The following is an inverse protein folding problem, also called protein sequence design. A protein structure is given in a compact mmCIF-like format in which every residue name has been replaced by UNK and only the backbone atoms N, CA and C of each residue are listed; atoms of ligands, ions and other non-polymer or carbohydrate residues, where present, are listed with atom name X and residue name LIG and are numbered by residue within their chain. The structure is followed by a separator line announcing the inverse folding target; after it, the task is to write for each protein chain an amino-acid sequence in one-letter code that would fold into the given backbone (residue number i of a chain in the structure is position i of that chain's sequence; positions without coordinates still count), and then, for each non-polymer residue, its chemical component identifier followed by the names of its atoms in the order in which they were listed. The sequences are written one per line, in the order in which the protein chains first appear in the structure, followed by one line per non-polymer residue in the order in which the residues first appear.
data_IF_593529423990
#
_entry.id   IF_593529423990
#
_cell.length_a   1.000
_cell.length_b   1.000
_cell.length_c   1.000
_cell.angle_alpha   90.00
_cell.angle_beta   90.00
_cell.angle_gamma   90.00
#
_symmetry.space_group_name_H-M   'P 1'
#
loop_
_entity.id
_entity.type
_entity.pdbx_description
1 polymer ?
#
# COMPACT_ATOMS: atom_id res chain seq x y z
N UNK A 1 -3.12 9.46 23.79
CA UNK A 1 -3.04 9.38 22.27
C UNK A 1 -1.41 9.43 22.42
N UNK A 2 -0.44 8.21 21.91
CA UNK A 2 0.75 8.42 22.34
C UNK A 2 2.00 9.00 21.15
N UNK A 3 2.21 9.85 21.44
CA UNK A 3 2.54 11.20 20.83
C UNK A 3 4.27 10.61 20.33
N UNK A 4 4.78 10.16 21.16
CA UNK A 4 6.10 9.38 20.68
C UNK A 4 6.07 8.29 19.84
N UNK A 5 5.30 7.09 19.84
CA UNK A 5 5.06 6.57 18.93
C UNK A 5 4.96 7.21 17.84
N UNK A 6 3.98 7.75 17.54
CA UNK A 6 3.41 8.44 16.32
C UNK A 6 4.94 9.34 15.24
N UNK A 7 5.37 9.90 16.54
CA UNK A 7 6.92 10.40 15.99
C UNK A 7 7.75 9.76 15.46
N UNK A 8 7.93 8.21 16.46
CA UNK A 8 8.98 7.61 15.87
C UNK A 8 8.46 7.02 14.08
N UNK A 9 7.34 6.84 14.33
CA UNK A 9 6.97 6.13 12.93
C UNK A 9 6.78 6.99 11.55
N UNK A 10 6.71 8.01 12.03
CA UNK A 10 6.77 9.21 11.12
C UNK A 10 7.95 9.28 10.42
N UNK A 11 9.27 9.16 11.36
CA UNK A 11 10.53 9.55 11.22
C UNK A 11 10.55 8.29 10.14
N UNK A 12 10.46 7.40 10.50
CA UNK A 12 10.62 5.79 9.61
C UNK A 12 10.09 5.76 8.14
N UNK A 13 8.65 6.28 8.64
CA UNK A 13 7.86 6.28 7.30
C UNK A 13 8.62 7.37 6.38
N UNK A 14 9.41 8.24 6.23
CA UNK A 14 9.84 9.22 5.22
C UNK A 14 11.10 8.58 5.15
N UNK A 15 12.14 8.03 6.16
CA UNK A 15 13.03 7.49 5.46
C UNK A 15 13.02 5.79 4.55
N UNK A 16 12.46 5.32 5.38
CA UNK A 16 11.70 3.90 4.08
C UNK A 16 10.43 4.18 3.03
N UNK A 17 10.48 5.54 2.78
CA UNK A 17 9.22 5.94 1.91
C UNK A 17 7.92 5.06 2.15
N UNK A 18 7.14 5.11 3.36
CA UNK A 18 6.13 4.65 3.48
C UNK A 18 4.88 5.02 3.81
N UNK A 19 3.63 4.33 4.06
CA UNK A 19 2.30 5.74 3.39
C UNK A 19 2.53 6.36 5.54
N UNK A 20 2.29 8.14 4.93
CA UNK A 20 2.63 8.62 6.59
C UNK A 20 1.23 8.37 7.34
N UNK A 21 1.54 8.63 8.92
CA UNK A 21 -0.21 8.92 9.54
C UNK A 21 -1.04 9.68 8.84
N UNK A 22 -2.10 9.29 8.28
CA UNK A 22 -3.08 10.44 7.63
C UNK A 22 -4.82 9.56 8.20
N UNK A 23 -4.72 10.46 9.37
CA UNK A 23 -6.06 10.47 9.99
C UNK A 23 -7.09 11.79 9.70
N UNK A 24 -8.39 11.66 9.00
CA UNK A 24 -9.08 12.75 8.81
C UNK A 24 -9.90 12.97 10.17
N UNK A 25 -10.35 14.50 10.24
CA UNK A 25 -11.36 14.65 11.14
C UNK A 25 -12.43 14.10 11.58
N UNK A 26 -13.31 13.42 10.37
CA UNK A 26 -14.39 12.67 10.89
C UNK A 26 -13.53 11.60 11.61
N UNK A 27 -12.64 10.66 10.84
CA UNK A 27 -12.12 9.14 11.44
C UNK A 27 -11.80 9.14 12.97
N UNK A 28 -10.83 11.09 13.24
CA UNK A 28 -10.59 10.72 14.64
C UNK A 28 -11.88 10.68 15.27
N UNK A 29 -12.89 11.57 15.05
CA UNK A 29 -14.33 11.49 16.06
C UNK A 29 -14.60 10.26 16.25
N UNK A 30 -14.75 9.09 15.42
CA UNK A 30 -15.00 7.75 15.38
C UNK A 30 -14.07 7.38 16.51
N UNK A 31 -13.03 7.33 16.19
CA UNK A 31 -11.75 6.54 17.15
C UNK A 31 -12.12 6.78 18.65
N UNK A 32 -12.20 8.49 18.98
CA UNK A 32 -12.32 9.36 20.29
C UNK A 32 -13.88 8.57 20.81
N UNK A 33 -14.86 8.53 19.84
CA UNK A 33 -15.99 8.22 20.56
C UNK A 33 -15.84 6.37 21.13
N UNK A 34 -15.36 5.33 20.01
CA UNK A 34 -14.73 4.30 20.50
C UNK A 34 -14.50 3.89 21.56
N UNK A 35 -12.97 4.96 21.50
CA UNK A 35 -12.12 4.49 22.92
C UNK A 35 -13.18 5.25 23.86
N UNK A 36 -13.92 6.46 24.05
CA UNK A 36 -14.90 6.39 25.34
C UNK A 36 -15.42 5.85 25.67
N UNK A 37 -16.60 4.90 24.56
CA UNK A 37 -17.06 3.77 25.24
C UNK A 37 -16.56 2.46 25.87
N UNK A 38 -15.45 2.01 25.32
CA UNK A 38 -14.41 1.02 25.72
C UNK A 38 -13.42 1.18 27.07
N UNK A 39 -13.06 2.54 27.22
CA UNK A 39 -12.18 2.78 28.03
C UNK A 39 -10.93 3.12 28.07
N UNK A 40 -10.76 2.62 26.85
CA UNK A 40 -9.14 2.02 26.30
C UNK A 40 -9.41 2.28 24.61
N UNK A 41 -7.84 2.54 24.29
CA UNK A 41 -7.80 2.30 23.01
C UNK A 41 -8.21 0.95 22.12
N UNK A 42 -9.36 1.46 21.15
CA UNK A 42 -9.78 -0.19 20.46
C UNK A 42 -9.41 0.35 19.16
N UNK A 43 -9.91 -0.62 18.32
CA UNK A 43 -9.57 -1.57 16.85
C UNK A 43 -9.52 -0.17 16.08
N UNK A 44 -10.39 0.79 16.17
CA UNK A 44 -9.78 2.13 14.91
C UNK A 44 -8.60 3.22 15.04
N UNK A 45 -8.18 2.82 16.69
CA UNK A 45 -6.99 3.06 17.03
C UNK A 45 -5.89 2.67 16.41
N UNK A 46 -5.98 1.22 16.51
CA UNK A 46 -4.84 0.22 15.75
C UNK A 46 -4.61 0.50 13.92
N UNK A 47 -6.09 0.46 13.14
CA UNK A 47 -5.81 0.66 11.83
C UNK A 47 -5.38 2.15 11.98
N UNK A 48 -5.42 3.22 12.14
CA UNK A 48 -5.04 4.52 11.95
C UNK A 48 -3.72 4.48 12.38
N UNK A 49 -3.08 4.25 13.83
CA UNK A 49 -2.09 4.54 14.40
C UNK A 49 -0.50 3.29 14.68
N UNK A 50 0.09 3.63 14.38
CA UNK A 50 1.48 2.58 14.55
C UNK A 50 1.26 1.81 16.08
N UNK A 51 1.31 1.13 16.03
CA UNK A 51 1.91 0.16 17.62
C UNK A 51 3.65 0.17 17.54
N UNK A 52 4.15 -0.92 18.94
CA UNK A 52 4.82 -0.45 19.21
C UNK A 52 5.75 -1.95 18.24
N UNK A 53 4.87 -2.94 17.62
CA UNK A 53 5.31 -4.41 17.37
C UNK A 53 5.50 -4.15 15.47
N UNK A 54 4.72 -2.63 15.04
CA UNK A 54 4.90 -2.07 13.62
C UNK A 54 5.98 -1.23 13.76
N UNK A 55 6.80 -1.32 14.93
CA UNK A 55 8.13 -0.42 14.32
C UNK A 55 9.32 -1.01 14.85
N UNK A 56 8.92 -1.90 15.66
CA UNK A 56 10.03 -3.20 16.41
C UNK A 56 9.86 -4.62 15.94
N UNK A 57 9.01 -4.58 15.52
CA UNK A 57 9.14 -6.41 14.99
C UNK A 57 9.20 -6.63 13.32
N UNK A 58 10.23 -7.30 13.26
CA UNK A 58 10.65 -8.02 12.02
C UNK A 58 10.27 -9.98 11.57
N UNK A 59 9.32 -10.01 10.73
CA UNK A 59 9.02 -10.94 10.38
C UNK A 59 10.86 -11.73 9.31
N UNK A 60 10.46 -13.06 9.59
CA UNK A 60 12.16 -13.64 8.61
C UNK A 60 12.41 -13.53 7.42
N UNK A 61 10.94 -13.33 6.56
CA UNK A 61 10.55 -12.89 4.99
C UNK A 61 9.76 -12.17 5.00
N UNK A 62 9.62 -10.71 5.88
CA UNK A 62 9.32 -9.71 5.34
C UNK A 62 9.91 -9.07 4.25
N UNK A 63 8.64 -8.85 3.21
CA UNK A 63 9.34 -8.18 1.99
C UNK A 63 8.61 -7.28 1.36
N UNK A 64 8.79 -6.25 1.06
CA UNK A 64 8.27 -4.58 0.21
C UNK A 64 7.15 -5.46 -0.01
N UNK A 65 7.00 -6.05 -0.71
CA UNK A 65 5.76 -6.21 -2.32
C UNK A 65 5.44 -7.94 -2.24
N UNK A 66 5.02 -7.94 -0.73
CA UNK A 66 4.50 -9.66 -1.30
C UNK A 66 3.39 -10.19 -1.54
N UNK A 67 2.72 -9.28 -2.33
CA UNK A 67 1.51 -9.74 -3.33
C UNK A 67 2.17 -9.62 -4.67
N UNK A 68 3.17 -9.04 -4.77
CA UNK A 68 3.83 -8.83 -6.08
C UNK A 68 3.50 -7.64 -6.96
N UNK A 69 2.80 -6.83 -6.72
CA UNK A 69 2.14 -5.48 -7.28
C UNK A 69 3.06 -5.44 -8.80
N UNK A 70 4.12 -4.70 -7.94
CA UNK A 70 5.41 -4.26 -8.91
C UNK A 70 5.57 -4.96 -10.10
N UNK A 71 5.98 -6.15 -9.59
CA UNK A 71 6.40 -7.05 -10.68
C UNK A 71 5.02 -7.39 -12.09
N UNK A 72 3.86 -7.38 -11.81
CA UNK A 72 2.94 -7.45 -12.44
C UNK A 72 2.30 -6.14 -12.92
N UNK A 73 3.00 -5.28 -12.67
CA UNK A 73 2.23 -3.98 -13.58
C UNK A 73 2.39 -4.15 -14.79
N UNK A 74 1.74 -3.41 -15.60
CA UNK A 74 2.31 -3.25 -17.18
C UNK A 74 2.80 -2.05 -17.73
N UNK A 75 3.65 -2.05 -17.62
CA UNK A 75 4.51 -0.92 -17.74
C UNK A 75 4.40 0.29 -16.92
N UNK A 76 4.46 1.49 -17.55
CA UNK A 76 3.79 2.55 -16.52
C UNK A 76 1.97 2.90 -15.97
N UNK A 77 1.38 2.05 -16.26
CA UNK A 77 0.59 1.96 -16.32
C UNK A 77 -0.17 1.87 -14.77
N UNK A 78 -1.09 2.41 -14.13
CA UNK A 78 -1.68 2.04 -12.93
C UNK A 78 -2.73 0.75 -13.20
N UNK A 79 -2.11 -0.37 -14.22
CA UNK A 79 -2.81 -1.59 -14.52
C UNK A 79 -1.43 -2.82 -13.86
N UNK A 80 -2.49 -3.63 -12.88
CA UNK A 80 -1.96 -4.75 -12.31
C UNK A 80 -2.19 -6.09 -13.54
N UNK A 81 -1.75 -7.05 -13.76
CA UNK A 81 -2.08 -8.73 -14.51
C UNK A 81 -0.86 -9.04 -13.85
N UNK A 82 -1.58 -9.93 -12.39
CA UNK A 82 -1.26 -11.03 -12.28
C UNK A 82 -1.68 -12.26 -12.51
N UNK A 83 -2.91 -12.38 -12.70
CA UNK A 83 -3.47 -13.72 -13.26
C UNK A 83 -4.21 -13.32 -14.71
N UNK A 84 -3.95 -14.26 -15.05
CA UNK A 84 -4.30 -14.53 -16.92
C UNK A 84 -5.62 -13.90 -16.87
N UNK A 85 -6.86 -13.81 -16.01
CA UNK A 85 -8.39 -13.55 -16.87
C UNK A 85 -8.84 -12.61 -15.69
N UNK A 86 -7.89 -11.91 -14.93
CA UNK A 86 -8.19 -10.83 -14.81
C UNK A 86 -7.22 -10.00 -14.74
N UNK A 87 -7.95 -8.32 -14.18
CA UNK A 87 -6.61 -7.09 -14.13
C UNK A 87 -7.37 -6.06 -12.91
N UNK A 88 -6.37 -5.73 -12.29
CA UNK A 88 -6.98 -4.73 -11.15
C UNK A 88 -6.54 -3.45 -11.92
N UNK A 89 -7.02 -2.35 -12.19
CA UNK A 89 -6.96 -1.13 -12.23
C UNK A 89 -7.02 -0.07 -10.87
N UNK A 90 -5.37 0.92 -10.66
CA UNK A 90 -5.73 1.79 -9.87
C UNK A 90 -6.26 2.82 -10.19
N UNK A 91 -7.82 3.30 -9.91
CA UNK A 91 -8.50 4.29 -10.38
C UNK A 91 -7.63 5.82 -9.50
N UNK A 92 -7.47 5.36 -8.48
CA UNK A 92 -6.67 6.42 -7.51
C UNK A 92 -5.63 6.24 -6.53
N UNK A 93 -5.05 6.62 -6.53
CA UNK A 93 -4.06 6.50 -5.31
C UNK A 93 -3.80 7.35 -3.78
N UNK A 94 -5.71 7.78 -3.99
CA UNK A 94 -5.89 8.73 -2.69
C UNK A 94 -6.69 7.81 -1.64
N UNK A 95 -6.50 7.68 -0.71
CA UNK A 95 -7.20 7.33 0.60
C UNK A 95 -7.31 8.27 1.64
N UNK A 96 -8.76 8.09 2.59
CA UNK A 96 -9.46 8.81 3.02
C UNK A 96 -8.39 9.06 4.19
N UNK A 97 -7.78 7.47 4.57
CA UNK A 97 -6.59 7.50 6.14
C UNK A 97 -6.10 6.13 5.67
N UNK A 98 -4.88 6.38 6.15
CA UNK A 98 -3.87 5.36 5.98
C UNK A 98 -3.88 4.45 6.84
N UNK A 99 -4.33 3.35 6.11
CA UNK A 99 -4.05 2.01 7.56
C UNK A 99 -3.13 1.74 7.84
N UNK A 100 -2.41 1.33 8.74
CA UNK A 100 -1.19 0.42 9.45
C UNK A 100 -0.96 -0.79 8.82
N UNK A 101 -2.06 -1.22 8.72
CA UNK A 101 -1.44 -2.68 7.64
C UNK A 101 -1.94 -2.53 6.12
N UNK A 102 -1.79 -1.44 6.25
CA UNK A 102 -1.64 -1.16 3.78
C UNK A 102 -0.77 -2.03 3.69
N UNK A 103 -0.93 -2.85 2.81
CA UNK A 103 0.01 -3.61 2.16
C UNK A 103 0.67 -3.15 0.49
N UNK A 104 0.25 -2.08 0.09
CA UNK A 104 0.81 -1.10 -0.78
C UNK A 104 1.46 0.24 -0.09
N UNK A 105 1.99 0.22 1.17
CA UNK A 105 2.53 1.08 1.74
C UNK A 105 3.46 2.38 0.97
N UNK A 106 4.29 1.27 0.35
CA UNK A 106 5.77 1.68 -0.20
C UNK A 106 5.37 2.24 -1.38
N UNK A 107 4.72 1.16 -2.16
CA UNK A 107 3.82 1.65 -3.33
C UNK A 107 3.31 3.00 -3.71
N UNK A 108 2.07 3.61 -2.37
CA UNK A 108 1.56 4.74 -2.80
C UNK A 108 2.18 5.88 -1.70
N UNK A 109 3.33 5.85 -1.05
CA UNK A 109 4.06 6.65 -0.58
C UNK A 109 4.87 7.97 -1.50
N UNK A 110 5.06 7.82 -2.54
CA UNK A 110 5.58 8.92 -3.57
C UNK A 110 3.61 9.60 -3.79
N UNK A 111 2.76 8.86 -3.91
CA UNK A 111 1.50 9.37 -5.04
C UNK A 111 1.07 10.57 -3.14
N UNK A 112 0.93 9.61 -1.99
CA UNK A 112 0.21 9.95 -1.42
C UNK A 112 1.45 11.13 -0.78
N UNK A 113 2.84 11.50 -0.62
CA UNK A 113 3.41 12.79 -0.57
C UNK A 113 3.01 13.68 -1.46
N UNK A 114 2.94 13.57 -2.97
CA UNK A 114 2.27 14.67 -3.95
C UNK A 114 0.14 14.84 -3.60
N UNK A 115 -0.14 14.66 -2.43
CA UNK A 115 -1.43 14.77 -2.36
C UNK A 115 -2.13 13.83 -3.05
N UNK A 116 -1.58 13.15 -3.38
CA UNK A 116 -2.61 11.23 -4.39
C UNK A 116 -3.16 11.46 -5.99
N UNK A 117 -2.53 11.03 -6.66
CA UNK A 117 -2.75 10.94 -8.07
C UNK A 117 -4.57 10.43 -8.27
N UNK A 118 -4.73 11.20 -8.84
CA UNK A 118 -6.48 11.01 -9.66
C UNK A 118 -6.30 9.83 -10.64
N UNK A 119 -6.61 8.68 -11.60
CA UNK A 119 -6.82 8.31 -12.68
C UNK A 119 -6.33 9.56 -13.66
N UNK A 120 -5.23 8.99 -14.00
CA UNK A 120 -5.03 9.78 -15.48
C UNK A 120 -5.45 9.02 -16.66
N UNK A 121 -5.73 10.11 -17.63
CA UNK A 121 -6.78 9.30 -18.92
C UNK A 121 -5.87 8.49 -19.28
N UNK A 122 -4.61 9.01 -19.81
CA UNK A 122 -3.12 7.86 -20.16
C UNK A 122 -3.65 6.47 -20.08
N UNK A 123 -3.32 6.30 -18.18
CA UNK A 123 -3.33 4.90 -17.27
C UNK A 123 -5.00 4.48 -18.07
N UNK A 124 -5.63 5.32 -18.84
CA UNK A 124 -6.99 4.50 -19.15
C UNK A 124 -7.25 4.06 -20.49
N UNK A 125 -6.49 4.94 -21.28
CA UNK A 125 -6.60 4.69 -22.16
C UNK A 125 -5.62 2.94 -22.66
N UNK A 126 -4.42 3.71 -22.21
CA UNK A 126 -3.47 1.90 -22.19
C UNK A 126 -4.56 0.89 -21.84
N UNK A 127 -5.17 0.81 -20.75
CA UNK A 127 -6.09 -0.23 -19.85
C UNK A 127 -7.13 -0.64 -21.24
N UNK A 128 -8.00 0.22 -21.85
CA UNK A 128 -9.32 0.28 -22.73
C UNK A 128 -8.08 -0.17 -24.20
N UNK A 129 -6.76 0.01 -24.47
CA UNK A 129 -6.45 -0.76 -25.53
C UNK A 129 -5.98 -1.82 -25.18
N UNK A 130 -4.86 -2.11 -24.10
CA UNK A 130 -4.97 -3.76 -23.32
C UNK A 130 -6.08 -4.58 -23.35
N UNK A 131 -7.35 -4.28 -23.15
CA UNK A 131 -8.70 -4.97 -22.87
C UNK A 131 -9.09 -5.04 -24.49
N UNK A 132 -8.82 -4.18 -25.61
CA UNK A 132 -9.66 -4.21 -26.81
C UNK A 132 -8.56 -5.53 -27.49
N UNK A 133 -7.42 -6.30 -27.27
CA UNK A 133 -6.65 -7.15 -27.92
C UNK A 133 -7.26 -7.95 -27.68
N UNK A 134 -6.90 -9.03 -28.42
CA UNK A 134 -7.61 -10.78 -28.40
C UNK A 134 -6.71 -11.38 -27.32
N UNK A 135 -7.19 -12.14 -26.54
CA UNK A 135 -6.76 -12.52 -25.36
C UNK A 135 -5.58 -12.86 -25.55
N UNK A 136 -4.40 -12.72 -24.95
CA UNK A 136 -3.08 -12.92 -25.05
C UNK A 136 -2.76 -13.84 -24.30
N UNK A 137 -2.15 -15.18 -24.23
CA UNK A 137 -1.80 -15.67 -23.57
C UNK A 137 -0.92 -14.96 -22.26
N UNK A 138 -1.35 -15.39 -20.91
CA UNK A 138 -0.20 -15.14 -20.23
C UNK A 138 0.99 -15.07 -19.90
N UNK A 139 2.21 -14.24 -20.10
CA UNK A 139 3.15 -14.77 -20.16
C UNK A 139 3.24 -16.24 -19.26
N UNK A 140 3.96 -17.49 -19.74
CA UNK A 140 4.09 -18.53 -19.19
C UNK A 140 5.04 -18.35 -17.88
N UNK A 141 3.97 -19.17 -16.56
CA UNK A 141 4.79 -19.37 -15.49
C UNK A 141 5.95 -19.25 -15.35
N UNK A 142 7.01 -19.85 -16.11
CA UNK A 142 7.93 -20.38 -16.50
C UNK A 142 8.76 -19.17 -17.12
N UNK A 143 8.55 -18.17 -17.30
CA UNK A 143 8.85 -16.28 -17.42
C UNK A 143 9.82 -16.09 -16.22
N UNK A 144 9.07 -16.14 -14.91
CA UNK A 144 9.22 -16.08 -13.95
C UNK A 144 9.86 -17.38 -13.12
N UNK A 145 11.32 -17.08 -13.93
CA UNK A 145 12.80 -18.02 -12.84
C UNK A 145 12.91 -16.94 -11.60
N UNK A 146 12.50 -17.26 -10.74
CA UNK A 146 13.16 -17.00 -9.30
C UNK A 146 14.63 -16.22 -9.83
N UNK A 147 14.21 -15.49 -9.77
CA UNK A 147 15.47 -14.48 -9.07
C UNK A 147 15.96 -14.75 -8.14
N UNK A 148 16.70 -15.26 -7.10
CA UNK A 148 17.04 -15.53 -5.69
C UNK A 148 16.88 -14.54 -5.09
N UNK A 149 16.10 -13.90 -4.52
CA UNK A 149 16.16 -12.50 -4.21
C UNK A 149 17.75 -12.73 -3.08
N UNK A 150 18.62 -11.95 -3.48
CA UNK A 150 20.14 -12.20 -2.77
C UNK A 150 19.63 -10.83 -2.19
N UNK A 151 18.79 -11.02 -0.74
CA UNK A 151 18.83 -10.64 0.36
C UNK A 151 20.13 -9.74 0.22
N UNK A 152 20.33 -8.13 0.59
CA UNK A 152 21.60 -7.36 1.26
C UNK A 152 21.59 -7.74 2.31
N UNK A 153 22.65 -8.48 3.11
CA UNK A 153 23.22 -9.06 4.24
C UNK A 153 22.27 -7.92 5.47
N UNK A 154 21.93 -8.56 6.29
CA UNK A 154 22.22 -8.67 7.84
C UNK A 154 22.31 -6.66 8.39
#
# INVERSE_FOLDING_TARGET
MNHKLNKEYSEIAIYEGLLPIKVTPFYKTKIEAESSVLGELGPLWRVAFPSEDRISLRSPNEVEDFVGDRSNTLGQTGTIMKYANRVLFMATSRCFGHCQYCFRTSMLAGSAAAGGSEMETESLNHLLEFLSMPPTRPPSPAAFRRTPYLSPRV
#
